data_IF_962497718858
#
_entry.id   IF_962497718858
#
_cell.length_a   1.000
_cell.length_b   1.000
_cell.length_c   1.000
_cell.angle_alpha   90.00
_cell.angle_beta   90.00
_cell.angle_gamma   90.00
#
_symmetry.space_group_name_H-M   'P 1'
#
loop_
_entity.id
_entity.type
_entity.pdbx_description
1 polymer ?
#
# COMPACT_ATOMS: atom_id res chain seq x y z
N UNK A 1 10.70 28.82 -5.86
CA UNK A 1 9.40 29.25 -5.92
C UNK A 1 8.23 27.76 -6.14
N UNK A 2 7.55 27.28 -4.73
CA UNK A 2 6.90 26.59 -5.31
C UNK A 2 5.88 26.57 -5.92
N UNK A 3 5.66 25.65 -6.82
CA UNK A 3 4.94 25.13 -8.46
C UNK A 3 3.54 24.88 -7.41
N UNK A 4 2.71 26.12 -7.73
CA UNK A 4 1.46 26.00 -7.13
C UNK A 4 0.71 24.84 -8.30
N UNK A 5 0.77 23.47 -7.83
CA UNK A 5 0.29 22.77 -8.64
C UNK A 5 -1.72 23.11 -9.08
N UNK A 6 -2.20 23.52 -10.14
CA UNK A 6 -3.57 23.74 -10.65
C UNK A 6 -3.91 22.33 -10.41
N UNK A 7 -5.18 22.97 -9.51
CA UNK A 7 -6.16 21.59 -8.57
C UNK A 7 -6.82 21.57 -10.23
N UNK A 8 -6.77 20.10 -10.92
CA UNK A 8 -7.67 19.68 -12.18
C UNK A 8 -8.58 19.01 -12.26
N UNK A 9 -9.07 19.08 -10.78
CA UNK A 9 -10.38 18.16 -10.50
C UNK A 9 -10.85 19.18 -9.39
N UNK A 10 -12.31 19.38 -9.59
CA UNK A 10 -13.05 19.78 -8.96
C UNK A 10 -13.50 19.50 -7.11
N UNK A 11 -13.04 18.32 -7.43
CA UNK A 11 -13.58 17.71 -5.95
C UNK A 11 -11.97 18.17 -4.86
N UNK A 12 -10.81 18.49 -5.50
CA UNK A 12 -10.00 19.25 -4.67
C UNK A 12 -9.24 21.47 -4.81
N UNK A 13 -10.53 21.40 -5.56
CA UNK A 13 -10.37 23.03 -5.72
C UNK A 13 -11.07 24.04 -4.50
N UNK A 14 -10.29 24.90 -4.23
CA UNK A 14 -10.43 25.83 -3.48
C UNK A 14 -11.84 25.92 -2.62
N UNK A 15 -12.71 26.56 -3.46
CA UNK A 15 -14.46 26.87 -3.55
C UNK A 15 -15.50 25.76 -4.29
N UNK A 16 -15.28 24.85 -5.20
CA UNK A 16 -15.50 23.78 -5.19
C UNK A 16 -15.36 22.53 -4.94
N UNK A 17 -14.60 22.23 -3.98
CA UNK A 17 -14.83 21.23 -3.60
C UNK A 17 -15.81 21.12 -1.98
N UNK A 18 -16.50 22.49 -1.47
CA UNK A 18 -17.57 22.37 -0.51
C UNK A 18 -18.23 21.88 -1.32
N UNK A 19 -18.84 21.51 -2.59
CA UNK A 19 -20.11 21.51 -3.15
C UNK A 19 -19.91 20.41 -4.18
N UNK A 20 -18.87 20.12 -4.34
CA UNK A 20 -18.81 18.95 -5.07
C UNK A 20 -17.78 17.76 -4.49
N UNK A 21 -16.87 18.13 -3.62
CA UNK A 21 -15.99 17.19 -2.76
C UNK A 21 -16.65 16.09 -1.77
N UNK A 22 -16.15 14.73 -1.40
CA UNK A 22 -16.76 14.61 -0.38
C UNK A 22 -14.95 14.15 0.38
N UNK A 23 -14.55 14.59 1.55
CA UNK A 23 -13.64 14.06 2.22
C UNK A 23 -13.29 12.62 2.65
N UNK A 24 -14.80 12.08 3.03
CA UNK A 24 -14.19 10.56 2.84
C UNK A 24 -13.98 9.93 2.03
N UNK A 25 -14.39 10.20 0.57
CA UNK A 25 -13.62 9.11 -0.48
C UNK A 25 -12.28 10.06 -0.69
N UNK A 26 -12.37 11.13 -0.47
CA UNK A 26 -11.24 11.69 -0.95
C UNK A 26 -9.95 10.75 0.38
N UNK A 27 -10.02 10.36 1.62
CA UNK A 27 -9.41 9.99 2.01
C UNK A 27 -8.58 8.01 1.69
N UNK A 28 -9.93 7.84 1.32
CA UNK A 28 -9.96 6.42 1.01
C UNK A 28 -9.05 6.44 -0.41
N UNK A 29 -9.19 7.38 -1.35
CA UNK A 29 -7.88 7.82 -2.60
C UNK A 29 -6.86 8.47 -2.40
N UNK A 30 -6.43 8.84 -0.80
CA UNK A 30 -5.43 9.08 -0.86
C UNK A 30 -4.16 8.14 -0.68
N UNK A 31 -2.70 8.75 -1.10
CA UNK A 31 -1.61 7.73 -1.53
C UNK A 31 -1.12 7.27 -0.17
N UNK A 32 -1.78 7.49 1.46
CA UNK A 32 -1.41 7.45 2.44
C UNK A 32 -2.40 5.79 2.64
N UNK A 33 -3.61 5.82 1.95
CA UNK A 33 -4.66 4.92 2.09
C UNK A 33 -4.41 3.96 1.10
N UNK A 34 -3.44 4.18 0.11
CA UNK A 34 -3.02 3.41 -1.02
C UNK A 34 -2.36 2.21 -0.47
N UNK A 35 -1.22 2.82 0.30
CA UNK A 35 -0.02 2.40 0.94
C UNK A 35 -0.48 1.33 1.81
N UNK A 36 -1.36 2.16 2.99
CA UNK A 36 -2.20 0.87 4.32
C UNK A 36 -2.57 -0.26 3.30
N UNK A 37 -3.09 0.05 2.22
CA UNK A 37 -3.83 -1.36 1.52
C UNK A 37 -3.19 -2.16 1.30
N UNK A 38 -2.32 -1.76 0.38
CA UNK A 38 -0.75 -2.46 -0.31
C UNK A 38 -0.31 -3.41 0.78
N UNK A 39 -0.06 -2.54 2.39
CA UNK A 39 0.65 -3.50 3.83
C UNK A 39 -0.36 -4.22 3.81
N UNK A 40 -1.26 -3.98 4.12
CA UNK A 40 -2.63 -4.98 4.29
C UNK A 40 -2.62 -6.10 3.85
N UNK A 41 -2.34 -6.33 2.09
CA UNK A 41 -2.36 -7.22 1.58
C UNK A 41 -1.22 -7.68 1.48
N UNK A 42 -0.09 -7.54 1.50
CA UNK A 42 1.20 -7.92 2.12
C UNK A 42 1.40 -9.02 2.94
N UNK A 43 0.14 -8.38 4.18
CA UNK A 43 0.62 -9.19 5.21
C UNK A 43 -0.54 -10.33 5.20
N UNK A 44 -1.37 -10.33 4.63
CA UNK A 44 -2.94 -11.04 4.27
C UNK A 44 -1.76 -12.10 3.47
N UNK A 45 -1.06 -12.25 2.52
CA UNK A 45 -0.75 -13.02 1.09
C UNK A 45 -0.05 -13.91 2.27
N UNK A 46 0.88 -13.74 2.85
CA UNK A 46 2.02 -14.70 3.50
C UNK A 46 1.10 -15.38 4.81
N UNK A 47 0.33 -15.02 5.32
CA UNK A 47 -0.43 -15.58 6.18
C UNK A 47 -1.70 -17.00 5.55
N UNK A 48 -1.80 -16.77 4.23
CA UNK A 48 -2.51 -17.60 3.75
C UNK A 48 -1.45 -18.50 3.12
N UNK A 49 -0.67 -18.21 2.35
CA UNK A 49 0.36 -19.13 1.93
C UNK A 49 0.88 -20.29 3.07
N UNK A 50 0.67 -19.71 4.05
CA UNK A 50 1.42 -20.50 5.38
C UNK A 50 0.43 -21.76 5.61
N UNK A 51 -1.10 -20.96 5.66
CA UNK A 51 -2.37 -21.96 5.92
C UNK A 51 -1.63 -23.01 5.01
N UNK A 52 -1.65 -22.70 3.57
CA UNK A 52 -1.66 -23.79 2.66
C UNK A 52 -0.39 -24.51 2.58
N UNK A 53 0.58 -24.06 3.35
CA UNK A 53 2.10 -24.89 3.43
C UNK A 53 2.97 -24.32 2.62
N UNK A 54 2.63 -23.21 1.40
CA UNK A 54 3.43 -22.82 0.74
C UNK A 54 4.71 -22.37 1.22
N UNK A 55 4.31 -21.98 2.31
CA UNK A 55 5.97 -21.18 3.03
C UNK A 55 5.76 -21.20 4.81
N UNK A 56 6.74 -21.39 5.39
CA UNK A 56 7.21 -21.62 6.89
C UNK A 56 6.52 -20.44 7.58
N UNK A 57 5.37 -20.90 8.75
CA UNK A 57 4.62 -20.07 9.67
C UNK A 57 5.38 -19.01 9.74
N UNK A 58 6.60 -19.07 10.57
CA UNK A 58 7.52 -18.14 11.15
C UNK A 58 8.01 -17.14 9.70
N UNK A 59 8.20 -17.63 8.87
CA UNK A 59 8.25 -16.83 7.42
C UNK A 59 6.76 -15.45 8.00
N UNK A 60 5.64 -16.19 7.69
CA UNK A 60 4.66 -15.57 7.55
C UNK A 60 4.26 -14.52 8.81
N UNK A 61 4.72 -15.05 10.45
CA UNK A 61 4.56 -14.28 11.16
C UNK A 61 5.57 -13.34 10.73
N UNK A 62 7.14 -13.71 10.64
CA UNK A 62 7.78 -12.27 10.55
C UNK A 62 8.23 -11.62 9.49
N UNK A 63 7.31 -11.87 8.24
CA UNK A 63 6.59 -10.84 7.18
C UNK A 63 5.88 -9.76 7.98
N UNK A 64 4.67 -10.43 8.83
CA UNK A 64 3.74 -9.61 8.86
C UNK A 64 4.10 -8.33 10.30
N UNK A 65 5.17 -9.05 10.85
CA UNK A 65 6.03 -8.04 11.63
C UNK A 65 7.16 -6.64 11.01
N UNK A 66 7.54 -7.27 10.14
CA UNK A 66 8.17 -6.41 9.12
C UNK A 66 7.29 -5.80 8.42
N UNK A 67 6.10 -6.06 8.30
CA UNK A 67 5.41 -5.04 7.21
C UNK A 67 4.53 -3.74 8.07
N UNK A 68 4.57 -3.89 9.80
CA UNK A 68 4.43 -3.45 10.82
C UNK A 68 5.17 -2.18 10.90
N UNK A 69 6.63 -2.30 10.54
CA UNK A 69 7.22 -0.93 10.93
C UNK A 69 7.63 -0.26 9.55
N UNK A 70 6.63 -0.86 8.36
CA UNK A 70 6.75 -0.27 7.40
C UNK A 70 4.93 0.62 6.63
N UNK A 71 4.36 0.69 8.02
CA UNK A 71 2.97 1.53 7.99
C UNK A 71 3.56 2.84 7.66
N UNK A 72 2.99 3.74 7.05
CA UNK A 72 2.87 5.18 6.61
C UNK A 72 2.34 5.92 7.42
N UNK A 73 3.10 6.40 8.72
CA UNK A 73 3.01 7.24 9.81
C UNK A 73 4.35 8.64 10.52
N UNK A 74 5.83 7.80 9.47
CA UNK A 74 7.09 7.97 10.18
C UNK A 74 7.50 9.42 9.56
N UNK A 75 6.86 9.95 8.54
CA UNK A 75 7.54 11.03 7.65
C UNK A 75 8.27 10.95 6.54
N UNK A 76 8.43 9.31 6.21
CA UNK A 76 9.43 8.62 5.28
C UNK A 76 8.75 9.56 3.58
N UNK A 77 9.36 9.90 2.85
CA UNK A 77 8.81 10.11 1.61
C UNK A 77 9.19 9.05 0.56
N UNK A 78 7.67 8.52 1.01
CA UNK A 78 7.24 6.93 -0.39
C UNK A 78 6.97 7.76 -1.17
N UNK A 79 7.77 7.21 -2.30
CA UNK A 79 7.46 7.59 -3.95
C UNK A 79 8.35 8.73 -4.35
N UNK A 80 9.71 8.71 -3.71
CA UNK A 80 10.32 9.89 -4.13
C UNK A 80 11.52 9.22 -4.93
N UNK A 81 11.41 8.14 -5.82
CA UNK A 81 12.37 7.07 -6.89
C UNK A 81 11.44 7.25 -8.01
N UNK A 82 11.95 7.74 -8.80
CA UNK A 82 11.07 8.82 -9.84
C UNK A 82 10.85 7.32 -10.84
N UNK A 83 11.79 6.52 -10.89
CA UNK A 83 12.29 5.79 -12.12
C UNK A 83 11.76 4.52 -12.18
N UNK A 84 11.50 4.21 -10.93
CA UNK A 84 10.85 2.40 -11.09
C UNK A 84 9.25 2.32 -10.69
N UNK A 85 8.53 3.58 -10.00
CA UNK A 85 7.17 3.97 -9.46
C UNK A 85 7.23 2.93 -8.32
N UNK A 86 6.33 3.34 -7.07
CA UNK A 86 5.87 3.00 -5.89
C UNK A 86 6.19 1.37 -5.78
N UNK A 87 5.92 0.52 -6.97
CA UNK A 87 5.42 -0.97 -7.13
C UNK A 87 7.09 -1.18 -6.85
N UNK A 88 7.75 -0.97 -7.05
CA UNK A 88 9.00 -2.18 -6.83
C UNK A 88 10.10 -1.90 -5.36
N UNK A 89 9.52 -0.14 -5.12
CA UNK A 89 9.94 0.22 -4.07
C UNK A 89 9.40 -0.27 -2.44
N UNK A 90 8.31 -0.70 -2.68
CA UNK A 90 7.86 -1.67 -1.00
C UNK A 90 8.89 -2.94 -1.26
N UNK A 91 8.47 -3.79 -2.36
CA UNK A 91 8.78 -4.68 -1.88
C UNK A 91 10.55 -5.46 -1.13
N UNK A 92 10.89 -4.36 -1.95
CA UNK A 92 12.50 -4.37 -1.38
C UNK A 92 12.55 -3.88 0.05
N UNK A 93 12.18 -2.38 0.28
CA UNK A 93 11.97 -2.23 1.54
C UNK A 93 11.52 -3.37 3.03
N UNK A 94 10.37 -4.11 2.12
CA UNK A 94 9.50 -4.94 3.35
C UNK A 94 10.61 -6.49 3.18
N UNK A 95 11.41 -6.95 2.26
CA UNK A 95 12.61 -7.69 2.31
C UNK A 95 13.81 -7.29 3.05
N UNK A 96 14.15 -6.33 3.32
CA UNK A 96 15.15 -5.30 4.27
C UNK A 96 14.58 -5.65 5.30
N UNK A 97 13.83 -5.50 5.56
CA UNK A 97 13.04 -5.50 7.06
C UNK A 97 12.91 -6.48 7.88
N UNK A 98 12.63 -7.64 6.78
CA UNK A 98 12.82 -8.97 7.09
C UNK A 98 13.47 -9.61 7.45
N UNK A 99 14.53 -9.71 6.47
CA UNK A 99 15.87 -10.07 6.70
C UNK A 99 15.96 -11.33 6.29
N UNK A 100 17.03 -11.94 6.37
CA UNK A 100 17.47 -13.77 6.32
C UNK A 100 16.70 -14.22 7.84
N UNK A 101 16.39 -15.52 7.30
CA UNK A 101 16.34 -16.44 6.32
C UNK A 101 14.93 -16.16 5.33
N UNK A 102 14.03 -15.52 6.08
CA UNK A 102 12.37 -15.27 5.75
C UNK A 102 11.98 -14.39 4.43
N UNK A 103 12.98 -13.65 4.41
CA UNK A 103 13.06 -12.40 3.06
C UNK A 103 12.78 -12.94 1.84
N UNK A 104 13.35 -13.80 1.51
CA UNK A 104 13.05 -14.77 0.62
C UNK A 104 11.43 -14.96 0.05
N UNK A 105 10.69 -14.86 0.69
CA UNK A 105 9.31 -15.72 1.11
C UNK A 105 8.58 -14.07 0.64
N UNK A 106 9.02 -13.18 1.16
CA UNK A 106 8.24 -11.94 0.85
C UNK A 106 8.16 -11.20 -0.90
N UNK A 107 6.58 -11.90 -0.87
CA UNK A 107 6.18 -11.07 -2.09
C UNK A 107 6.35 -12.84 -3.11
N UNK A 108 6.57 -13.65 -2.59
CA UNK A 108 6.24 -14.91 -3.27
C UNK A 108 5.35 -15.13 -4.34
N UNK A 109 4.92 -15.62 -5.35
CA UNK A 109 4.16 -16.15 -6.14
C UNK A 109 2.85 -14.60 -6.95
N UNK A 110 2.90 -13.81 -6.08
CA UNK A 110 2.42 -12.37 -6.20
C UNK A 110 3.56 -11.48 -7.56
N UNK A 111 2.80 -10.73 -8.53
CA UNK A 111 2.84 -10.01 -9.17
C UNK A 111 2.65 -8.46 -8.49
N UNK A 112 3.18 -7.53 -9.17
CA UNK A 112 2.74 -6.31 -8.65
C UNK A 112 0.98 -5.37 -9.08
N UNK A 113 0.69 -6.30 -9.75
CA UNK A 113 -0.66 -5.94 -10.44
C UNK A 113 -1.43 -6.84 -9.11
N UNK A 114 -1.30 -7.32 -8.69
CA UNK A 114 -2.12 -8.27 -7.55
C UNK A 114 -2.00 -7.38 -6.21
N UNK A 115 -1.07 -6.80 -5.87
CA UNK A 115 -0.89 -5.38 -5.27
C UNK A 115 -1.88 -4.80 -5.40
N UNK A 116 -1.64 -4.49 -6.56
CA UNK A 116 -2.10 -2.69 -6.60
C UNK A 116 -3.60 -2.68 -6.63
N UNK A 117 -4.17 -4.09 -7.31
CA UNK A 117 -5.72 -3.75 -7.52
C UNK A 117 -6.33 -4.58 -6.80
N UNK A 118 -5.71 -5.55 -5.80
CA UNK A 118 -6.42 -6.03 -4.28
C UNK A 118 -6.51 -4.26 -3.01
N UNK A 119 -5.22 -3.44 -3.47
CA UNK A 119 -5.00 -2.41 -2.77
C UNK A 119 -6.19 -1.51 -2.99
N UNK A 120 -6.16 -1.48 -3.97
CA UNK A 120 -7.59 -0.92 -4.51
C UNK A 120 -8.93 -1.48 -3.59
N UNK A 121 -9.16 -2.59 -4.46
CA UNK A 121 -10.53 -2.69 -4.15
C UNK A 121 -10.72 -3.14 -2.98
N UNK A 122 -9.73 -3.21 -1.57
CA UNK A 122 -9.64 -2.98 -0.70
C UNK A 122 -10.35 -2.04 0.41
N UNK A 123 -9.72 -0.63 -0.63
CA UNK A 123 -10.24 0.55 -0.53
C UNK A 123 -11.65 1.21 -1.01
N UNK A 124 -11.89 0.80 -2.38
CA UNK A 124 -13.63 0.80 -3.01
C UNK A 124 -14.28 -0.04 -1.86
N UNK A 125 -14.20 -1.26 -1.67
CA UNK A 125 -15.11 -1.93 -0.94
C UNK A 125 -15.59 -1.28 0.43
N UNK A 126 -14.47 -0.11 0.85
CA UNK A 126 -15.01 1.03 1.63
C UNK A 126 -15.91 2.13 1.60
N UNK A 127 -15.67 2.22 0.16
CA UNK A 127 -16.57 3.45 -0.28
C UNK A 127 -17.54 3.16 -1.46
N UNK A 128 -18.71 2.02 -1.41
CA UNK A 128 -19.22 1.51 -2.25
C UNK A 128 -19.98 0.44 -1.06
N UNK A 129 -21.01 0.62 -1.11
CA UNK A 129 -21.80 -0.86 -0.59
C UNK A 129 -22.25 -1.82 -1.85
N UNK A 130 -21.52 -2.98 -0.60
CA UNK A 130 -20.87 -4.26 -1.34
C UNK A 130 -21.74 -5.30 -0.70
#
# INVERSE_FOLDING_TARGET
MHGRVADVSPFDHLYLSGLLGDEEVAALLAAAAEIKAMLAFKVALPKAEAIEGIIPADAAKTIANGAHLLFPGRGEPWGRDEARGVRLYFVRQLRAAVGEPHGRHVHLAATSQDVMDSGLILRLARALPI
#
